data_IF_306446920467
#
_entry.id   IF_306446920467
#
_cell.length_a   1.000
_cell.length_b   1.000
_cell.length_c   1.000
_cell.angle_alpha   90.00
_cell.angle_beta   90.00
_cell.angle_gamma   90.00
#
_symmetry.space_group_name_H-M   'P 1'
#
loop_
_entity.id
_entity.type
_entity.pdbx_description
1 polymer ?
#
# COMPACT_ATOMS: atom_id res chain seq x y z
N UNK A 1 12.88 27.69 -2.76
CA UNK A 1 13.34 28.74 -4.19
C UNK A 1 12.56 29.60 -3.51
N UNK A 2 13.16 31.30 -3.45
CA UNK A 2 12.84 32.33 -4.11
C UNK A 2 12.43 33.23 -5.28
N UNK A 3 11.46 33.66 -5.02
CA UNK A 3 10.46 34.38 -6.20
C UNK A 3 11.66 35.67 -6.50
N UNK A 4 11.88 35.41 -7.95
CA UNK A 4 13.07 36.70 -8.43
C UNK A 4 12.64 37.48 -8.70
N UNK A 5 11.27 37.83 -8.83
CA UNK A 5 10.64 39.25 -9.14
C UNK A 5 10.79 40.26 -8.06
N UNK A 6 11.58 41.54 -8.06
CA UNK A 6 11.87 42.22 -7.60
C UNK A 6 11.30 42.82 -6.70
N UNK A 7 9.61 42.96 -6.94
CA UNK A 7 8.93 43.58 -5.66
C UNK A 7 8.25 42.26 -4.96
N UNK A 8 8.59 40.74 -5.47
CA UNK A 8 8.12 39.55 -4.41
C UNK A 8 8.74 39.36 -3.33
N UNK A 9 10.04 38.27 -3.42
CA UNK A 9 10.65 38.13 -2.48
C UNK A 9 10.35 36.89 -2.16
N UNK A 10 9.26 36.27 -2.49
CA UNK A 10 8.48 35.30 -1.11
C UNK A 10 8.90 33.98 -1.64
N UNK A 11 9.28 33.24 -0.49
CA UNK A 11 9.78 32.00 -0.35
C UNK A 11 8.60 31.10 -0.64
N UNK A 12 8.75 29.85 -2.01
CA UNK A 12 8.53 28.92 -1.87
C UNK A 12 9.26 27.46 -1.34
N UNK A 13 8.21 27.15 -1.02
CA UNK A 13 8.66 25.60 -0.62
C UNK A 13 7.81 24.51 -0.90
N UNK A 14 8.43 23.18 -2.13
CA UNK A 14 8.02 22.35 -3.12
C UNK A 14 7.00 21.77 -1.69
N UNK A 15 5.29 21.40 -2.59
CA UNK A 15 4.68 20.61 -1.51
C UNK A 15 5.17 18.82 -1.86
N UNK A 16 5.35 17.99 -0.89
CA UNK A 16 5.79 16.51 -1.25
C UNK A 16 4.55 16.40 -0.14
N UNK A 17 3.48 15.47 -0.40
CA UNK A 17 2.62 14.90 0.55
C UNK A 17 2.93 13.18 0.43
N UNK A 18 3.48 12.90 1.82
CA UNK A 18 3.47 12.02 2.17
C UNK A 18 2.38 10.58 2.44
N UNK A 19 2.95 9.48 1.19
CA UNK A 19 1.87 8.43 1.46
C UNK A 19 2.04 6.82 1.60
N UNK A 20 1.34 6.70 2.37
CA UNK A 20 1.92 5.20 2.88
C UNK A 20 1.37 3.72 1.74
N UNK A 21 1.78 3.05 1.72
CA UNK A 21 1.49 1.99 0.39
C UNK A 21 1.65 0.77 1.41
N UNK A 22 0.83 -0.72 1.49
CA UNK A 22 1.30 -1.27 2.40
C UNK A 22 0.44 -3.01 1.79
N UNK A 23 1.46 -3.90 1.58
CA UNK A 23 0.89 -5.13 1.64
C UNK A 23 1.14 -6.02 3.00
N UNK A 24 -0.17 -6.27 3.42
CA UNK A 24 -0.55 -6.94 4.49
C UNK A 24 -0.38 -8.54 4.72
N UNK A 25 0.57 -9.13 5.47
CA UNK A 25 0.85 -10.58 5.15
C UNK A 25 0.38 -11.57 5.96
N UNK A 26 -0.12 -12.45 6.55
CA UNK A 26 -0.69 -13.48 7.14
C UNK A 26 -0.13 -14.82 6.49
N UNK A 27 1.03 -14.97 7.29
CA UNK A 27 1.78 -16.75 6.85
C UNK A 27 2.02 -16.33 5.31
N UNK A 28 0.93 -17.37 4.36
CA UNK A 28 1.52 -17.79 3.39
C UNK A 28 0.70 -17.29 2.25
N UNK A 29 -0.45 -15.81 2.95
CA UNK A 29 -1.01 -14.85 2.21
C UNK A 29 -1.17 -14.01 1.99
N UNK A 30 -1.12 -13.01 1.31
CA UNK A 30 -0.98 -11.53 1.38
C UNK A 30 -2.88 -10.53 1.09
N UNK A 31 -3.14 -9.75 1.46
CA UNK A 31 -4.17 -9.39 1.68
C UNK A 31 -4.29 -8.17 0.48
N UNK A 32 -5.02 -8.42 -0.66
CA UNK A 32 -5.31 -6.99 -1.49
C UNK A 32 -6.86 -6.95 -1.82
N UNK A 33 -6.90 -5.76 -2.05
CA UNK A 33 -8.17 -5.23 -1.66
C UNK A 33 -8.80 -3.89 -3.10
N UNK A 34 -10.30 -3.80 -3.62
CA UNK A 34 -10.48 -3.37 -4.78
C UNK A 34 -11.26 -1.82 -4.26
N UNK A 35 -10.74 -0.90 -4.88
CA UNK A 35 -11.52 0.48 -4.67
C UNK A 35 -12.58 0.28 -5.31
N UNK A 36 -14.07 1.18 -4.49
CA UNK A 36 -15.31 1.43 -4.46
C UNK A 36 -14.97 2.15 -5.83
N UNK A 37 -14.12 3.11 -6.10
CA UNK A 37 -14.06 4.36 -6.78
C UNK A 37 -13.47 4.02 -8.50
N UNK A 38 -13.25 2.86 -8.74
CA UNK A 38 -12.54 2.30 -10.01
C UNK A 38 -13.86 1.40 -10.98
N UNK A 39 -14.06 1.77 -12.04
CA UNK A 39 -14.62 1.22 -13.08
C UNK A 39 -14.06 0.04 -12.94
N UNK A 40 -12.73 -0.43 -13.25
CA UNK A 40 -11.84 -1.78 -13.46
C UNK A 40 -11.76 -2.21 -12.13
N UNK A 41 -11.94 -3.70 -12.14
CA UNK A 41 -11.87 -4.59 -10.74
C UNK A 41 -10.30 -5.02 -10.42
N UNK A 42 -9.91 -4.07 -9.78
CA UNK A 42 -8.10 -3.66 -9.74
C UNK A 42 -8.45 -4.65 -8.24
N UNK A 43 -7.54 -5.37 -8.02
CA UNK A 43 -7.11 -5.67 -6.71
C UNK A 43 -5.66 -5.12 -6.51
N UNK A 44 -5.32 -4.23 -5.12
CA UNK A 44 -3.86 -3.48 -5.12
C UNK A 44 -3.64 -3.61 -3.69
N UNK A 45 -2.52 -2.94 -3.43
CA UNK A 45 -2.53 -2.87 -1.74
C UNK A 45 -2.85 -2.04 -1.01
N UNK A 46 -3.20 -1.78 0.25
CA UNK A 46 -4.02 -0.35 1.10
C UNK A 46 -3.37 0.62 1.04
N UNK A 47 -3.62 1.55 0.86
CA UNK A 47 -2.81 2.90 0.59
C UNK A 47 -3.66 4.05 1.15
N UNK A 48 -3.09 5.05 1.75
CA UNK A 48 -3.44 6.09 2.26
C UNK A 48 -2.35 7.10 2.48
N UNK A 49 -2.87 8.76 2.86
CA UNK A 49 -1.75 9.81 3.72
C UNK A 49 -1.51 9.71 4.95
N UNK A 50 -0.33 10.17 5.27
CA UNK A 50 0.08 10.14 6.33
C UNK A 50 -0.49 11.58 6.68
N UNK A 51 -1.07 11.92 8.05
CA UNK A 51 -1.66 12.26 9.06
C UNK A 51 -0.41 13.24 9.66
N UNK A 52 -0.99 15.09 10.02
CA UNK A 52 -0.06 15.23 11.03
C UNK A 52 0.41 14.98 12.04
N UNK A 53 1.69 14.78 11.97
CA UNK A 53 2.09 14.35 13.75
C UNK A 53 2.24 12.76 13.46
N UNK A 54 1.53 11.89 12.69
CA UNK A 54 2.10 10.77 12.91
C UNK A 54 3.28 10.10 12.19
N UNK A 55 3.45 8.65 12.40
CA UNK A 55 4.72 8.16 12.19
C UNK A 55 4.00 7.00 11.15
N UNK A 56 4.96 6.87 9.97
CA UNK A 56 4.59 6.04 8.94
C UNK A 56 4.05 4.87 9.53
N UNK A 57 4.50 4.24 10.39
CA UNK A 57 3.99 2.89 10.99
C UNK A 57 2.74 2.91 11.43
N UNK A 58 2.33 4.17 12.30
CA UNK A 58 1.00 4.15 13.06
C UNK A 58 0.22 4.96 11.81
N UNK A 59 0.45 5.35 10.71
CA UNK A 59 0.05 5.58 9.36
C UNK A 59 -0.58 4.05 8.72
N UNK A 60 1.10 3.42 8.81
CA UNK A 60 -0.09 2.08 7.82
C UNK A 60 -0.99 1.02 8.68
N UNK A 61 -0.83 1.47 10.49
CA UNK A 61 -1.62 0.38 11.10
C UNK A 61 -3.08 1.29 10.95
N UNK A 62 -2.96 2.63 11.45
CA UNK A 62 -4.35 3.53 11.00
C UNK A 62 -5.04 2.70 10.00
N UNK A 63 -4.15 3.30 8.36
CA UNK A 63 -4.55 2.77 7.00
C UNK A 63 -5.52 1.23 6.71
N UNK A 64 -5.02 0.27 7.11
CA UNK A 64 -5.36 -1.04 7.07
C UNK A 64 -6.59 -1.35 8.00
N UNK A 65 -6.41 -0.74 9.73
CA UNK A 65 -7.71 -0.78 10.31
C UNK A 65 -9.05 -0.19 9.88
N UNK A 66 -8.79 1.11 9.18
CA UNK A 66 -9.90 2.00 9.07
C UNK A 66 -10.42 1.02 7.38
N UNK A 67 -9.69 0.80 6.43
CA UNK A 67 -9.99 -0.02 5.21
C UNK A 67 -10.41 -0.78 5.07
N UNK A 68 -9.87 -2.29 5.53
CA UNK A 68 -10.21 -3.42 5.64
C UNK A 68 -10.24 -3.66 7.48
N UNK A 69 -10.42 -3.43 8.04
CA UNK A 69 -10.44 -3.76 9.89
C UNK A 69 -9.58 -4.79 9.97
N UNK A 70 -8.23 -5.27 9.41
CA UNK A 70 -7.42 -5.88 9.74
C UNK A 70 -6.60 -5.33 10.91
N UNK A 71 -6.14 -5.49 12.06
CA UNK A 71 -4.88 -5.23 12.66
C UNK A 71 -3.95 -5.77 12.43
N UNK A 72 -2.36 -5.14 12.61
CA UNK A 72 -1.38 -5.13 11.92
C UNK A 72 0.13 -4.76 13.45
N UNK A 73 0.82 -5.62 13.48
CA UNK A 73 1.85 -5.43 14.16
C UNK A 73 2.73 -5.29 13.32
N UNK A 74 3.98 -6.00 13.52
CA UNK A 74 5.64 -5.70 12.98
C UNK A 74 5.07 -4.66 11.37
N UNK A 75 5.98 -3.72 10.94
CA UNK A 75 5.85 -2.84 10.01
C UNK A 75 7.26 -3.02 9.04
N UNK A 76 7.51 -2.77 7.91
CA UNK A 76 8.67 -3.25 7.35
C UNK A 76 8.92 -2.39 5.91
N UNK A 77 9.35 -1.03 6.31
CA UNK A 77 9.76 -0.76 5.29
C UNK A 77 10.71 -1.08 3.66
N UNK A 78 10.04 -0.99 2.65
CA UNK A 78 10.51 -1.62 1.65
C UNK A 78 10.98 -0.68 -0.09
N UNK A 79 10.18 0.02 0.29
CA UNK A 79 10.39 0.74 -1.37
C UNK A 79 9.98 2.30 -1.24
N UNK A 80 10.33 3.06 -2.16
CA UNK A 80 9.34 4.30 -2.02
C UNK A 80 9.26 4.28 -4.07
N UNK A 81 7.93 5.59 -4.12
CA UNK A 81 7.93 5.75 -5.83
C UNK A 81 7.33 6.94 -5.67
N UNK A 82 7.79 8.07 -6.24
CA UNK A 82 7.43 9.35 -6.71
C UNK A 82 6.41 9.24 -7.45
N UNK A 83 4.77 9.80 -6.72
CA UNK A 83 3.67 10.03 -7.29
C UNK A 83 3.62 11.11 -7.27
N UNK A 84 3.83 12.75 -8.60
CA UNK A 84 3.45 13.40 -8.98
C UNK A 84 2.02 14.04 -9.70
N UNK A 85 1.21 12.99 -8.76
CA UNK A 85 -0.20 13.53 -9.08
C UNK A 85 -0.75 13.49 -7.80
N UNK A 86 -1.07 14.80 -7.39
CA UNK A 86 -0.45 16.57 -7.86
C UNK A 86 1.12 16.33 -7.33
N UNK A 87 1.38 15.99 -5.94
CA UNK A 87 2.29 15.74 -5.20
C UNK A 87 2.96 14.62 -3.99
N UNK A 88 2.67 13.81 -4.42
CA UNK A 88 2.92 12.92 -3.28
C UNK A 88 4.38 11.56 -3.19
N UNK A 89 4.63 11.58 -2.50
CA UNK A 89 5.77 10.58 -2.20
C UNK A 89 5.25 9.34 -1.34
N UNK A 90 5.21 8.26 -2.37
CA UNK A 90 4.49 6.98 -1.89
C UNK A 90 5.23 5.90 -1.27
N UNK A 91 5.51 5.88 0.03
CA UNK A 91 5.94 4.74 1.04
C UNK A 91 5.22 3.61 1.07
N UNK A 92 6.39 2.28 0.79
CA UNK A 92 5.67 1.15 0.34
C UNK A 92 6.40 0.17 1.79
N UNK A 93 5.28 -0.87 2.25
CA UNK A 93 5.55 -1.35 4.00
C UNK A 93 5.17 -2.35 3.14
N UNK A 94 5.48 -3.44 4.37
CA UNK A 94 5.31 -5.21 4.18
C UNK A 94 4.20 -4.91 6.17
N UNK A 95 3.14 -4.95 6.02
CA UNK A 95 2.90 -5.19 7.57
C UNK A 95 2.37 -6.59 7.52
N UNK A 96 2.59 -7.31 8.91
CA UNK A 96 2.33 -8.30 9.34
C UNK A 96 0.76 -8.43 10.34
N UNK A 97 -0.14 -9.27 10.07
CA UNK A 97 -1.39 -9.37 10.11
C UNK A 97 -1.33 -9.93 11.77
N UNK A 98 -1.99 -9.35 12.83
CA UNK A 98 -2.13 -9.95 14.35
C UNK A 98 -3.55 -10.67 14.17
N UNK A 99 -4.45 -9.57 13.85
CA UNK A 99 -6.38 -9.57 13.56
C UNK A 99 -6.49 -10.08 11.95
N UNK A 100 -6.28 -11.45 11.48
CA UNK A 100 -6.67 -11.29 10.16
C UNK A 100 -8.07 -11.00 9.56
N UNK A 101 -9.33 -10.82 10.55
CA UNK A 101 -10.55 -10.86 10.02
C UNK A 101 -10.56 -9.41 9.49
N UNK A 102 -11.11 -9.77 8.03
CA UNK A 102 -11.42 -8.61 7.06
C UNK A 102 -13.13 -8.07 7.38
N UNK A 103 -12.75 -6.91 7.33
CA UNK A 103 -14.01 -5.72 7.41
C UNK A 103 -13.75 -4.50 6.64
N UNK A 104 -14.29 -4.47 5.45
CA UNK A 104 -14.21 -3.31 4.11
C UNK A 104 -14.97 -2.10 5.12
N UNK A 105 -14.70 -1.04 5.05
CA UNK A 105 -14.98 0.31 5.20
C UNK A 105 -16.73 0.48 4.50
N UNK A 106 -16.79 -0.06 2.69
CA UNK A 106 -17.31 0.23 1.99
C UNK A 106 -17.29 1.47 1.37
N UNK A 107 -16.74 2.44 1.92
CA UNK A 107 -16.74 3.43 1.01
C UNK A 107 -15.61 3.71 0.22
N UNK A 108 -14.47 3.49 0.79
CA UNK A 108 -13.07 3.29 -0.12
C UNK A 108 -13.11 2.27 -1.11
N UNK A 109 -13.04 1.15 0.09
CA UNK A 109 -12.75 -0.39 -0.09
C UNK A 109 -13.99 -1.33 -0.72
N UNK A 110 -14.43 -1.52 -1.66
CA UNK A 110 -15.45 -2.61 -2.20
C UNK A 110 -15.02 -3.80 -1.72
N UNK A 111 -14.13 -4.01 -1.53
CA UNK A 111 -13.45 -5.98 -1.77
C UNK A 111 -12.69 -6.00 -0.83
N UNK A 112 -12.12 -6.98 0.21
CA UNK A 112 -10.53 -7.20 0.17
C UNK A 112 -10.89 -8.24 0.59
N UNK A 113 -10.19 -9.31 -0.04
CA UNK A 113 -9.21 -10.71 0.32
C UNK A 113 -8.09 -11.66 0.65
N UNK A 114 -7.63 -12.39 1.31
CA UNK A 114 -6.86 -13.21 1.24
C UNK A 114 -6.35 -14.02 0.19
N UNK A 115 -5.03 -13.89 -0.16
CA UNK A 115 -4.75 -14.47 -2.01
C UNK A 115 -3.45 -15.24 -1.35
N UNK A 116 -2.74 -16.33 -1.88
CA UNK A 116 -1.83 -17.12 -1.73
C UNK A 116 -1.05 -16.85 -2.78
N UNK A 117 -0.02 -17.68 -2.84
CA UNK A 117 1.21 -17.42 -3.96
C UNK A 117 0.48 -17.74 -5.06
N UNK A 118 -0.33 -18.63 -5.51
CA UNK A 118 -1.18 -19.69 -5.86
C UNK A 118 -2.19 -19.38 -6.47
N UNK A 119 -3.05 -18.47 -6.05
CA UNK A 119 -4.79 -18.03 -5.90
C UNK A 119 -4.04 -16.51 -6.89
N UNK A 120 -3.12 -16.04 -6.28
CA UNK A 120 -2.23 -14.87 -7.57
C UNK A 120 -1.86 -15.36 -9.19
N UNK A 121 -0.90 -16.63 -8.95
CA UNK A 121 -0.91 -17.33 -10.09
C UNK A 121 -2.12 -17.51 -11.02
N UNK A 122 -2.38 -18.18 -10.67
CA UNK A 122 -3.84 -18.76 -11.55
C UNK A 122 -4.65 -17.53 -11.55
N UNK A 123 -4.96 -16.70 -10.67
CA UNK A 123 -5.63 -15.67 -11.08
C UNK A 123 -5.54 -14.72 -12.20
N UNK A 124 -4.77 -14.35 -12.25
CA UNK A 124 -3.65 -13.83 -13.69
C UNK A 124 -3.75 -14.67 -14.57
N UNK A 125 -3.72 -15.65 -14.56
CA UNK A 125 -3.53 -17.12 -15.70
C UNK A 125 -5.47 -17.10 -16.19
N UNK A 126 -6.12 -17.14 -15.35
CA UNK A 126 -7.27 -17.10 -15.91
C UNK A 126 -8.37 -15.46 -15.85
N UNK A 127 -7.25 -14.55 -15.88
CA UNK A 127 -7.50 -13.12 -15.90
C UNK A 127 -9.20 -13.38 -15.09
N UNK A 128 -8.74 -13.86 -13.90
CA UNK A 128 -10.08 -12.90 -13.01
C UNK A 128 -9.22 -12.50 -11.38
N UNK A 129 -7.95 -12.01 -11.82
CA UNK A 129 -7.33 -11.29 -10.66
C UNK A 129 -6.65 -10.30 -11.73
N UNK A 130 -6.89 -8.79 -11.61
CA UNK A 130 -5.99 -7.64 -12.39
C UNK A 130 -5.41 -6.96 -11.11
N UNK A 131 -4.03 -7.45 -11.11
CA UNK A 131 -3.20 -6.14 -10.13
C UNK A 131 -2.85 -5.07 -10.84
N UNK A 132 -2.14 -3.56 -10.26
CA UNK A 132 -1.88 -2.94 -11.32
C UNK A 132 -0.75 -3.23 -11.68
N UNK A 133 -0.17 -2.13 -12.64
CA UNK A 133 0.86 -2.30 -13.79
C UNK A 133 2.23 -2.59 -12.93
N UNK A 134 2.86 -3.35 -14.06
CA UNK A 134 4.55 -3.77 -13.13
C UNK A 134 5.15 -2.96 -12.93
N UNK A 135 5.32 -1.29 -13.10
CA UNK A 135 5.94 -0.20 -12.28
C UNK A 135 5.85 0.39 -11.54
N UNK A 136 4.26 -0.26 -11.05
CA UNK A 136 3.69 0.79 -9.58
C UNK A 136 4.34 -0.23 -8.60
N UNK A 137 4.54 0.32 -7.29
CA UNK A 137 4.94 0.17 -5.86
C UNK A 137 4.33 -0.74 -4.93
N UNK A 138 2.54 -0.84 -5.60
CA UNK A 138 1.94 -2.16 -5.09
C UNK A 138 2.07 -3.34 -5.90
N UNK A 139 2.95 -3.32 -7.47
CA UNK A 139 2.76 -4.69 -7.62
C UNK A 139 4.19 -5.13 -7.15
N UNK A 140 4.80 -4.08 -7.32
CA UNK A 140 6.48 -4.25 -6.32
C UNK A 140 6.31 -5.26 -5.52
N UNK A 141 5.18 -4.57 -4.12
CA UNK A 141 5.40 -5.07 -2.94
C UNK A 141 4.65 -6.66 -3.10
N UNK A 142 4.17 -6.80 -3.94
CA UNK A 142 3.52 -8.47 -4.16
C UNK A 142 4.32 -9.10 -4.67
N UNK A 143 5.03 -8.79 -5.71
CA UNK A 143 6.01 -9.86 -6.81
C UNK A 143 7.32 -10.12 -5.37
N UNK A 144 7.86 -8.61 -4.41
CA UNK A 144 8.87 -9.13 -4.11
C UNK A 144 8.39 -10.21 -3.17
N UNK A 145 7.29 -9.67 -2.41
CA UNK A 145 6.32 -11.28 -1.46
C UNK A 145 6.20 -12.34 -2.09
N UNK A 146 6.07 -12.50 -3.29
CA UNK A 146 5.97 -14.00 -3.76
C UNK A 146 7.09 -14.21 -4.30
N UNK A 147 8.40 -13.90 -4.36
CA UNK A 147 9.75 -14.29 -4.24
C UNK A 147 10.13 -14.51 -3.68
N UNK A 148 9.87 -14.51 -2.24
CA UNK A 148 10.11 -15.30 -1.27
C UNK A 148 10.33 -16.61 -1.03
N UNK A 149 11.48 -17.34 -0.56
CA UNK A 149 10.54 -19.14 -0.03
C UNK A 149 9.90 -19.10 0.88
N UNK A 150 9.31 -20.30 0.41
CA UNK A 150 8.55 -20.60 1.36
C UNK A 150 8.38 -20.80 2.92
N UNK A 151 7.39 -20.52 3.74
CA UNK A 151 7.65 -20.41 4.85
C UNK A 151 8.51 -19.17 5.67
N UNK A 152 9.11 -17.90 5.00
CA UNK A 152 10.02 -17.27 5.03
C UNK A 152 9.27 -15.90 5.69
N UNK A 153 9.68 -15.57 7.03
CA UNK A 153 9.04 -14.66 7.95
C UNK A 153 9.51 -13.31 7.61
N UNK A 154 8.55 -12.60 7.62
CA UNK A 154 9.14 -11.19 7.42
C UNK A 154 10.02 -10.20 8.48
N UNK A 155 9.39 -10.98 9.93
CA UNK A 155 10.33 -10.57 11.10
C UNK A 155 11.70 -10.79 10.73
N UNK A 156 11.57 -12.20 9.92
CA UNK A 156 13.53 -12.14 9.85
C UNK A 156 14.29 -11.41 8.69
N UNK A 157 13.60 -10.67 7.81
CA UNK A 157 14.23 -9.86 6.62
C UNK A 157 14.50 -8.18 6.80
N UNK A 158 14.85 -8.34 8.52
CA UNK A 158 15.53 -6.89 8.72
C UNK A 158 16.97 -7.27 8.68
#
# INVERSE_FOLDING_TARGET
>A
RRCTSHVCGRMHFPRTDPAVITLVIDGERCLLAKRASLAIPRFSTVAGFVEPGETLEDAVRREVAEEVGVTTGVVLYRASQPWPFPSSLMMGFWARAIDPRIMVDGEEISEAAWFTRSDIVQGLDDETLVLPPEDSISRRLVEDWRSLPEGAKIEGLV
#
